data_IF_244431890472
#
_entry.id   IF_244431890472
#
_cell.length_a   1.000
_cell.length_b   1.000
_cell.length_c   1.000
_cell.angle_alpha   90.00
_cell.angle_beta   90.00
_cell.angle_gamma   90.00
#
_symmetry.space_group_name_H-M   'P 1'
#
loop_
_entity.id
_entity.type
_entity.pdbx_description
1 polymer ?
2 polymer ?
3 non-polymer ?
4 non-polymer ?
5 water ?
#
# COMPACT_ATOMS: atom_id res chain seq x y z
N UNK A 1 -30.31 9.36 1.56
CA UNK A 1 -29.13 8.45 1.79
C UNK A 1 -27.91 9.22 2.27
N UNK A 2 -27.14 8.62 3.18
CA UNK A 2 -25.94 9.25 3.75
C UNK A 2 -24.73 8.33 3.53
N UNK A 3 -23.59 8.95 3.28
CA UNK A 3 -22.37 8.25 2.90
C UNK A 3 -21.74 7.43 4.05
N UNK A 4 -22.06 7.78 5.29
CA UNK A 4 -21.54 7.06 6.47
C UNK A 4 -22.18 5.67 6.60
N UNK A 5 -23.45 5.55 6.17
CA UNK A 5 -24.19 4.29 6.24
C UNK A 5 -24.18 3.59 4.88
N UNK A 6 -23.61 2.39 4.84
CA UNK A 6 -23.63 1.54 3.64
C UNK A 6 -22.90 2.17 2.44
N UNK A 7 -21.95 3.06 2.71
CA UNK A 7 -21.28 3.88 1.69
C UNK A 7 -22.25 4.73 0.84
N UNK A 8 -23.42 5.07 1.40
CA UNK A 8 -24.48 5.75 0.66
C UNK A 8 -25.04 4.98 -0.54
N UNK A 9 -24.78 3.67 -0.59
CA UNK A 9 -25.08 2.85 -1.74
C UNK A 9 -24.08 2.92 -2.88
N UNK A 10 -23.03 3.74 -2.74
CA UNK A 10 -22.05 3.94 -3.82
C UNK A 10 -21.09 2.76 -3.91
N UNK A 11 -20.69 2.42 -5.13
CA UNK A 11 -19.68 1.40 -5.33
C UNK A 11 -18.32 1.89 -4.85
N UNK A 12 -18.02 3.16 -5.13
CA UNK A 12 -16.73 3.77 -4.77
C UNK A 12 -16.93 4.96 -3.83
N UNK A 13 -16.80 6.20 -4.32
CA UNK A 13 -16.75 7.37 -3.45
C UNK A 13 -18.10 8.04 -3.34
N UNK A 14 -18.35 8.69 -2.21
CA UNK A 14 -19.65 9.28 -1.88
C UNK A 14 -19.48 10.68 -1.30
N UNK A 15 -20.33 11.61 -1.77
CA UNK A 15 -20.35 12.98 -1.24
C UNK A 15 -21.77 13.28 -0.75
N UNK A 16 -21.88 13.78 0.48
CA UNK A 16 -23.16 14.29 1.01
C UNK A 16 -23.35 15.72 0.53
N UNK A 17 -24.60 16.09 0.24
CA UNK A 17 -24.96 17.42 -0.21
C UNK A 17 -26.13 17.95 0.62
N UNK A 18 -26.31 19.27 0.63
CA UNK A 18 -27.28 19.93 1.53
C UNK A 18 -28.72 19.51 1.18
N UNK A 19 -29.44 19.03 2.19
CA UNK A 19 -30.74 18.38 2.00
C UNK A 19 -30.56 16.87 2.09
N UNK A 20 -31.50 16.13 1.52
CA UNK A 20 -31.41 14.66 1.45
C UNK A 20 -30.75 14.23 0.15
N UNK A 21 -29.61 14.84 -0.18
CA UNK A 21 -28.93 14.60 -1.46
C UNK A 21 -27.62 13.86 -1.26
N UNK A 22 -27.21 13.16 -2.31
CA UNK A 22 -26.00 12.35 -2.30
C UNK A 22 -25.49 12.20 -3.73
N UNK A 23 -24.18 12.30 -3.93
CA UNK A 23 -23.57 12.06 -5.23
C UNK A 23 -22.50 11.01 -5.07
N UNK A 24 -22.58 9.95 -5.86
CA UNK A 24 -21.50 8.95 -5.93
C UNK A 24 -20.52 9.37 -6.99
N UNK A 25 -19.26 8.98 -6.80
CA UNK A 25 -18.23 9.31 -7.78
C UNK A 25 -17.33 8.10 -7.96
N UNK A 26 -16.54 8.12 -9.03
CA UNK A 26 -15.64 7.03 -9.34
C UNK A 26 -14.22 7.55 -9.50
N UNK A 27 -13.27 6.67 -9.21
CA UNK A 27 -11.83 6.94 -9.37
C UNK A 27 -11.54 7.22 -10.84
N UNK A 28 -10.46 7.93 -11.10
CA UNK A 28 -9.93 8.03 -12.46
C UNK A 28 -9.85 6.63 -13.09
N UNK A 29 -10.17 6.54 -14.37
CA UNK A 29 -10.20 5.27 -15.09
C UNK A 29 -11.50 4.51 -14.98
N UNK A 30 -12.50 5.13 -14.36
CA UNK A 30 -13.86 4.59 -14.26
C UNK A 30 -14.87 5.68 -14.58
N UNK A 31 -16.07 5.27 -15.00
CA UNK A 31 -17.20 6.20 -15.14
C UNK A 31 -18.39 5.68 -14.35
N UNK A 32 -19.24 6.60 -13.92
CA UNK A 32 -20.43 6.28 -13.13
C UNK A 32 -21.56 5.89 -14.07
N UNK A 33 -22.26 4.81 -13.74
CA UNK A 33 -23.38 4.36 -14.54
C UNK A 33 -24.63 5.16 -14.22
N UNK A 34 -25.63 5.00 -15.06
CA UNK A 34 -26.90 5.72 -14.93
C UNK A 34 -27.71 5.36 -13.67
N UNK A 35 -27.39 4.23 -13.04
CA UNK A 35 -27.93 3.93 -11.70
C UNK A 35 -27.44 4.90 -10.61
N UNK A 36 -26.40 5.69 -10.91
CA UNK A 36 -25.89 6.71 -10.02
C UNK A 36 -25.00 6.19 -8.91
N UNK A 37 -24.67 4.88 -8.94
CA UNK A 37 -23.87 4.24 -7.88
C UNK A 37 -22.70 3.37 -8.40
N UNK A 38 -22.91 2.70 -9.54
CA UNK A 38 -21.94 1.73 -10.06
C UNK A 38 -20.85 2.40 -10.87
N UNK A 39 -19.65 1.82 -10.80
CA UNK A 39 -18.50 2.34 -11.53
C UNK A 39 -18.02 1.28 -12.52
N UNK A 40 -17.77 1.69 -13.77
CA UNK A 40 -17.31 0.78 -14.81
C UNK A 40 -15.97 1.28 -15.36
N UNK A 41 -15.00 0.38 -15.61
CA UNK A 41 -13.73 0.85 -16.18
C UNK A 41 -13.87 1.50 -17.55
N UNK A 42 -13.05 2.53 -17.77
CA UNK A 42 -12.99 3.24 -19.03
C UNK A 42 -11.64 3.07 -19.72
N UNK A 43 -10.74 2.34 -19.07
CA UNK A 43 -9.38 2.13 -19.58
C UNK A 43 -9.07 0.66 -19.44
N UNK A 44 -7.98 0.23 -20.06
CA UNK A 44 -7.60 -1.18 -20.07
C UNK A 44 -7.15 -1.67 -18.70
N UNK A 45 -6.41 -0.82 -18.00
CA UNK A 45 -5.80 -1.18 -16.72
C UNK A 45 -6.21 -0.24 -15.61
N UNK A 46 -7.49 -0.26 -15.22
CA UNK A 46 -7.95 0.60 -14.14
C UNK A 46 -7.34 0.18 -12.81
N UNK A 47 -7.16 1.10 -11.88
CA UNK A 47 -6.58 0.74 -10.58
C UNK A 47 -7.41 -0.31 -9.84
N UNK A 48 -6.73 -1.12 -9.03
CA UNK A 48 -7.41 -2.01 -8.09
C UNK A 48 -8.11 -3.22 -8.70
N UNK A 49 -7.87 -3.49 -9.99
CA UNK A 49 -8.40 -4.68 -10.64
C UNK A 49 -7.23 -5.53 -11.15
N UNK A 50 -7.41 -6.85 -11.09
CA UNK A 50 -6.34 -7.79 -11.39
C UNK A 50 -6.64 -8.40 -12.75
N UNK A 51 -5.97 -7.93 -13.82
CA UNK A 51 -6.26 -8.34 -15.20
C UNK A 51 -6.40 -9.84 -15.44
N UNK A 52 -5.48 -10.66 -14.90
CA UNK A 52 -5.54 -12.10 -15.15
C UNK A 52 -6.80 -12.74 -14.53
N UNK A 53 -7.32 -12.17 -13.44
CA UNK A 53 -8.58 -12.65 -12.83
C UNK A 53 -9.83 -12.04 -13.48
N UNK A 54 -9.73 -10.80 -13.96
CA UNK A 54 -10.82 -10.17 -14.70
C UNK A 54 -11.12 -10.91 -16.01
N UNK A 55 -10.06 -11.28 -16.73
CA UNK A 55 -10.19 -12.17 -17.90
C UNK A 55 -10.64 -13.59 -17.54
N UNK A 56 -10.23 -14.08 -16.37
CA UNK A 56 -10.61 -15.43 -15.88
C UNK A 56 -12.12 -15.60 -15.63
N UNK A 57 -12.82 -14.50 -15.33
CA UNK A 57 -14.30 -14.51 -15.19
C UNK A 57 -15.05 -13.77 -16.32
N UNK A 58 -14.33 -13.12 -17.24
CA UNK A 58 -14.95 -12.46 -18.39
C UNK A 58 -15.49 -13.48 -19.39
N UNK B 1 7.08 -12.30 4.73
CA UNK B 1 5.76 -12.78 5.13
C UNK B 1 5.86 -14.15 5.79
N UNK B 2 5.28 -14.29 7.00
CA UNK B 2 5.29 -15.55 7.75
C UNK B 2 3.90 -16.20 7.65
N UNK B 3 3.87 -17.47 7.26
CA UNK B 3 2.64 -18.26 7.25
C UNK B 3 1.65 -17.92 6.14
N UNK B 4 2.14 -17.27 5.08
CA UNK B 4 1.32 -16.95 3.91
C UNK B 4 1.50 -17.97 2.80
N UNK B 5 1.27 -17.52 1.57
CA UNK B 5 1.44 -18.34 0.38
C UNK B 5 2.06 -17.50 -0.71
N UNK B 6 2.55 -18.16 -1.76
CA UNK B 6 3.05 -17.49 -2.93
C UNK B 6 1.86 -16.74 -3.53
N UNK B 7 2.05 -15.45 -3.83
CA UNK B 7 1.06 -14.70 -4.60
C UNK B 7 1.18 -15.18 -6.04
N UNK B 8 0.11 -15.78 -6.60
CA UNK B 8 0.26 -16.25 -7.99
C UNK B 8 0.70 -15.10 -8.90
N UNK B 9 1.67 -15.39 -9.77
CA UNK B 9 2.25 -14.36 -10.64
C UNK B 9 1.16 -13.52 -11.33
N UNK B 10 1.25 -12.20 -11.18
CA UNK B 10 0.26 -11.28 -11.73
C UNK B 10 -0.93 -10.96 -10.85
N UNK B 11 -1.11 -11.68 -9.73
CA UNK B 11 -2.22 -11.39 -8.80
C UNK B 11 -1.91 -10.35 -7.72
N UNK B 12 -0.65 -9.89 -7.67
CA UNK B 12 -0.26 -8.80 -6.81
C UNK B 12 0.41 -7.71 -7.67
N UNK B 13 -0.30 -7.21 -8.72
CA UNK B 13 0.39 -6.46 -9.78
C UNK B 13 0.85 -5.03 -9.39
N UNK B 14 0.40 -4.56 -8.24
CA UNK B 14 0.80 -3.24 -7.68
C UNK B 14 2.03 -3.32 -6.76
N UNK B 15 2.50 -4.54 -6.46
CA UNK B 15 3.63 -4.73 -5.56
C UNK B 15 4.88 -4.17 -6.22
N UNK B 16 5.64 -3.40 -5.47
CA UNK B 16 6.92 -2.85 -5.91
C UNK B 16 8.03 -3.50 -5.07
N UNK B 17 9.16 -3.80 -5.72
CA UNK B 17 10.42 -4.14 -5.02
C UNK B 17 11.34 -2.95 -5.13
N UNK B 18 11.85 -2.48 -3.99
CA UNK B 18 12.86 -1.42 -3.95
C UNK B 18 14.25 -2.02 -3.72
N UNK B 19 15.20 -1.59 -4.55
CA UNK B 19 16.60 -2.03 -4.50
C UNK B 19 17.52 -0.86 -4.23
N UNK B 20 18.63 -1.10 -3.53
CA UNK B 20 19.71 -0.12 -3.41
C UNK B 20 21.01 -0.87 -3.74
N UNK B 21 21.74 -0.41 -4.76
CA UNK B 21 22.89 -1.11 -5.33
C UNK B 21 22.60 -2.58 -5.66
N UNK B 22 21.42 -2.82 -6.22
CA UNK B 22 20.95 -4.16 -6.55
C UNK B 22 20.44 -5.03 -5.41
N UNK B 23 20.61 -4.57 -4.17
CA UNK B 23 20.23 -5.34 -2.97
C UNK B 23 18.80 -5.00 -2.57
N UNK B 24 18.07 -6.03 -2.13
CA UNK B 24 16.72 -5.84 -1.63
C UNK B 24 16.68 -4.88 -0.44
N UNK B 25 15.87 -3.82 -0.56
CA UNK B 25 15.71 -2.82 0.50
C UNK B 25 14.36 -2.97 1.20
N UNK B 26 13.30 -2.90 0.41
CA UNK B 26 11.95 -2.75 0.95
C UNK B 26 10.91 -3.03 -0.13
N UNK B 27 9.65 -3.10 0.28
CA UNK B 27 8.53 -3.14 -0.66
C UNK B 27 7.97 -1.76 -0.91
N UNK B 28 6.98 -1.71 -1.79
CA UNK B 28 6.23 -0.49 -2.07
C UNK B 28 4.94 -0.82 -2.81
N UNK B 29 4.12 0.21 -3.05
CA UNK B 29 2.85 0.05 -3.74
C UNK B 29 2.74 1.07 -4.85
N UNK B 30 2.50 0.59 -6.06
CA UNK B 30 2.24 1.46 -7.19
C UNK B 30 0.82 2.01 -7.06
N UNK B 31 0.68 3.33 -7.11
CA UNK B 31 -0.67 3.96 -7.09
C UNK B 31 -1.05 4.72 -8.38
N UNK B 32 -0.08 4.94 -9.26
CA UNK B 32 -0.35 5.33 -10.64
C UNK B 32 0.97 5.14 -11.38
N UNK B 33 1.05 5.55 -12.64
CA UNK B 33 2.22 5.15 -13.45
C UNK B 33 3.59 5.72 -13.01
N UNK B 34 3.62 6.83 -12.28
CA UNK B 34 4.90 7.38 -11.79
C UNK B 34 5.07 7.43 -10.27
N UNK B 35 4.04 7.05 -9.49
CA UNK B 35 4.05 7.23 -8.04
C UNK B 35 3.97 5.91 -7.29
N UNK B 36 4.86 5.76 -6.31
CA UNK B 36 4.97 4.60 -5.43
C UNK B 36 4.89 5.06 -3.96
N UNK B 37 4.11 4.33 -3.17
CA UNK B 37 4.02 4.56 -1.73
C UNK B 37 4.84 3.49 -1.02
N UNK B 38 5.68 3.91 -0.09
CA UNK B 38 6.49 2.99 0.72
C UNK B 38 6.54 3.51 2.17
N UNK B 39 7.46 2.98 2.97
CA UNK B 39 7.63 3.38 4.37
C UNK B 39 8.85 4.28 4.52
N UNK B 40 8.70 5.35 5.30
CA UNK B 40 9.79 6.31 5.53
C UNK B 40 11.04 5.64 6.09
N UNK B 41 10.85 4.68 7.00
CA UNK B 41 11.97 4.03 7.69
C UNK B 41 12.91 3.24 6.77
N UNK B 42 12.41 2.88 5.57
CA UNK B 42 13.23 2.25 4.53
C UNK B 42 14.43 3.09 4.08
N UNK B 43 14.37 4.41 4.28
CA UNK B 43 15.38 5.34 3.78
C UNK B 43 16.26 5.94 4.88
N UNK B 44 16.19 5.41 6.10
CA UNK B 44 16.99 5.92 7.22
C UNK B 44 18.51 5.82 7.00
N UNK B 45 18.95 4.76 6.32
CA UNK B 45 20.39 4.47 6.16
C UNK B 45 20.90 4.61 4.72
N UNK B 46 20.17 5.32 3.86
CA UNK B 46 20.58 5.48 2.46
C UNK B 46 21.73 6.49 2.38
N UNK B 47 22.80 6.09 1.70
CA UNK B 47 23.99 6.91 1.55
C UNK B 47 24.02 7.52 0.17
N UNK B 48 23.90 6.69 -0.87
CA UNK B 48 23.74 7.18 -2.24
C UNK B 48 22.28 7.13 -2.69
N UNK B 49 21.64 8.29 -2.61
CA UNK B 49 20.23 8.44 -3.00
C UNK B 49 19.97 8.23 -4.50
N UNK B 50 21.03 8.25 -5.32
CA UNK B 50 20.92 8.10 -6.77
C UNK B 50 20.96 6.66 -7.27
N UNK B 51 21.12 5.69 -6.37
CA UNK B 51 21.14 4.26 -6.73
C UNK B 51 19.91 3.50 -6.23
N UNK B 52 18.80 4.21 -6.03
CA UNK B 52 17.53 3.59 -5.63
C UNK B 52 16.76 3.19 -6.88
N UNK B 53 16.34 1.92 -6.95
CA UNK B 53 15.61 1.39 -8.09
C UNK B 53 14.30 0.79 -7.61
N UNK B 54 13.21 1.05 -8.35
CA UNK B 54 11.92 0.42 -8.13
C UNK B 54 11.69 -0.58 -9.25
N UNK B 55 11.27 -1.80 -8.91
CA UNK B 55 10.96 -2.83 -9.89
C UNK B 55 9.47 -3.18 -9.79
N UNK B 56 8.78 -3.08 -10.93
CA UNK B 56 7.39 -3.50 -11.07
C UNK B 56 7.34 -4.79 -11.85
N UNK B 57 6.26 -5.54 -11.67
CA UNK B 57 6.07 -6.79 -12.39
C UNK B 57 7.00 -7.90 -11.95
N UNK B 58 7.59 -7.75 -10.78
CA UNK B 58 8.50 -8.76 -10.24
C UNK B 58 7.68 -9.88 -9.62
N UNK B 59 8.24 -11.08 -9.62
CA UNK B 59 7.59 -12.21 -9.00
C UNK B 59 8.62 -13.14 -8.39
N UNK B 60 9.42 -13.77 -9.26
CA UNK B 60 10.46 -14.71 -8.82
C UNK B 60 11.81 -14.03 -9.00
N UNK B 61 12.44 -13.71 -7.88
CA UNK B 61 13.71 -12.97 -7.88
C UNK B 61 14.88 -13.76 -8.48
N UNK B 62 14.73 -15.07 -8.62
CA UNK B 62 15.78 -15.92 -9.20
C UNK B 62 15.87 -15.85 -10.73
N UNK B 63 14.85 -15.32 -11.40
CA UNK B 63 14.79 -15.35 -12.85
C UNK B 63 14.34 -14.03 -13.44
N UNK B 64 14.61 -13.84 -14.73
CA UNK B 64 14.08 -12.76 -15.53
C UNK B 64 13.09 -13.38 -16.51
N UNK B 65 11.84 -12.93 -16.50
CA UNK B 65 10.85 -13.45 -17.45
C UNK B 65 10.31 -12.41 -18.45
N UNK B 66 10.77 -11.17 -18.36
CA UNK B 66 10.39 -10.14 -19.31
C UNK B 66 9.22 -9.26 -18.89
N UNK B 67 8.53 -9.60 -17.80
CA UNK B 67 7.44 -8.76 -17.29
C UNK B 67 7.92 -7.68 -16.31
N UNK B 68 9.19 -7.76 -15.91
CA UNK B 68 9.73 -6.83 -14.92
C UNK B 68 9.95 -5.50 -15.60
N UNK B 69 9.75 -4.41 -14.85
CA UNK B 69 10.05 -3.07 -15.34
C UNK B 69 10.77 -2.34 -14.23
N UNK B 70 12.00 -1.88 -14.52
CA UNK B 70 12.83 -1.17 -13.55
C UNK B 70 12.86 0.31 -13.86
N UNK B 71 12.81 1.11 -12.80
CA UNK B 71 12.86 2.57 -12.91
C UNK B 71 13.71 3.14 -11.81
N UNK B 72 14.50 4.16 -12.12
CA UNK B 72 15.18 4.94 -11.10
C UNK B 72 14.18 5.73 -10.25
N UNK B 73 14.44 5.81 -8.96
CA UNK B 73 13.64 6.63 -8.04
C UNK B 73 14.20 8.05 -8.09
N UNK B 74 13.39 8.99 -8.60
CA UNK B 74 13.79 10.38 -8.81
C UNK B 74 13.57 11.26 -7.59
N UNK B 75 12.58 10.91 -6.77
CA UNK B 75 12.27 11.68 -5.57
C UNK B 75 11.77 10.75 -4.48
N UNK B 76 12.22 11.00 -3.25
CA UNK B 76 11.70 10.32 -2.07
C UNK B 76 11.15 11.43 -1.17
N UNK B 77 9.83 11.45 -0.97
CA UNK B 77 9.18 12.48 -0.17
C UNK B 77 8.69 11.91 1.15
N UNK B 78 9.12 12.55 2.25
CA UNK B 78 8.87 12.04 3.60
C UNK B 78 8.21 13.18 4.42
N UNK B 79 7.21 12.85 5.25
CA UNK B 79 6.54 13.90 6.02
C UNK B 79 7.47 14.55 7.05
N UNK B 80 7.32 15.85 7.26
CA UNK B 80 8.17 16.60 8.20
C UNK B 80 8.10 16.00 9.62
N UNK B 81 6.97 15.41 9.95
CA UNK B 81 6.73 14.82 11.26
C UNK B 81 7.44 13.48 11.51
N UNK B 82 7.95 12.83 10.47
CA UNK B 82 8.70 11.58 10.65
C UNK B 82 10.08 11.87 11.26
N UNK B 83 10.44 11.11 12.30
CA UNK B 83 11.78 11.18 12.89
C UNK B 83 12.52 9.87 12.64
N UNK B 84 13.68 9.92 11.95
CA UNK B 84 14.43 8.69 11.70
C UNK B 84 14.71 7.87 12.94
N UNK B 85 14.56 6.56 12.82
CA UNK B 85 14.80 5.63 13.93
C UNK B 85 13.59 5.39 14.81
N UNK B 86 12.47 6.08 14.54
CA UNK B 86 11.23 5.91 15.29
C UNK B 86 10.12 5.41 14.34
N UNK B 87 8.94 5.18 14.90
CA UNK B 87 7.86 4.47 14.20
C UNK B 87 6.75 5.35 13.62
N UNK B 88 6.50 6.53 14.20
CA UNK B 88 5.33 7.33 13.81
C UNK B 88 5.53 7.98 12.44
N UNK B 89 4.43 8.17 11.71
CA UNK B 89 4.45 8.80 10.38
C UNK B 89 5.32 8.05 9.37
N UNK B 90 5.17 6.73 9.36
CA UNK B 90 6.03 5.88 8.55
C UNK B 90 5.51 5.71 7.12
N UNK B 91 5.70 6.76 6.33
CA UNK B 91 5.24 6.80 4.95
C UNK B 91 6.23 7.58 4.10
N UNK B 92 6.41 7.12 2.86
CA UNK B 92 7.21 7.83 1.87
C UNK B 92 6.48 7.78 0.54
N UNK B 93 6.55 8.88 -0.21
CA UNK B 93 5.99 8.92 -1.55
C UNK B 93 7.16 9.05 -2.52
N UNK B 94 7.25 8.10 -3.44
CA UNK B 94 8.37 8.02 -4.38
C UNK B 94 7.90 8.36 -5.79
N UNK B 95 8.63 9.26 -6.45
CA UNK B 95 8.39 9.60 -7.85
C UNK B 95 9.39 8.82 -8.71
N UNK B 96 8.90 8.08 -9.70
CA UNK B 96 9.78 7.35 -10.62
C UNK B 96 10.32 8.33 -11.68
N UNK B 97 11.49 8.02 -12.21
CA UNK B 97 12.15 8.89 -13.20
C UNK B 97 11.39 8.89 -14.53
N UNK B 98 10.73 7.78 -14.83
CA UNK B 98 9.95 7.59 -16.02
C UNK B 98 8.77 6.71 -15.64
N UNK B 99 7.58 6.95 -16.23
CA UNK B 99 6.45 6.08 -15.87
C UNK B 99 6.67 4.61 -16.20
N UNK B 100 6.10 3.72 -15.40
CA UNK B 100 5.96 2.33 -15.79
C UNK B 100 4.86 2.22 -16.84
N UNK B 101 4.91 1.16 -17.62
CA UNK B 101 3.88 0.85 -18.62
C UNK B 101 2.90 -0.13 -17.99
N UNK B 102 1.62 0.22 -17.96
CA UNK B 102 0.64 -0.71 -17.40
C UNK B 102 0.44 -1.91 -18.32
N UNK B 103 0.42 -3.09 -17.70
CA UNK B 103 0.33 -4.38 -18.40
C UNK B 103 -0.46 -5.31 -17.52
N UNK B 104 -0.71 -6.54 -17.96
CA UNK B 104 -1.37 -7.52 -17.10
C UNK B 104 -0.62 -7.74 -15.77
N UNK B 105 0.69 -7.49 -15.76
CA UNK B 105 1.54 -7.72 -14.58
C UNK B 105 1.93 -6.45 -13.81
N UNK B 106 1.51 -5.29 -14.31
CA UNK B 106 1.84 -4.00 -13.69
C UNK B 106 0.58 -3.14 -13.68
N UNK B 107 -0.02 -3.00 -12.51
CA UNK B 107 -1.28 -2.28 -12.34
C UNK B 107 -1.25 -1.53 -11.02
N UNK B 108 -1.68 -0.25 -11.00
CA UNK B 108 -1.69 0.47 -9.73
C UNK B 108 -2.83 0.04 -8.81
N UNK B 109 -2.59 0.09 -7.50
CA UNK B 109 -3.64 -0.04 -6.49
C UNK B 109 -4.32 1.32 -6.32
N UNK B 110 -5.65 1.35 -6.15
CA UNK B 110 -6.34 2.64 -6.01
C UNK B 110 -6.04 3.29 -4.66
N UNK B 111 -5.61 4.55 -4.70
CA UNK B 111 -5.50 5.32 -3.47
C UNK B 111 -6.90 5.89 -3.20
N UNK B 112 -7.54 5.46 -2.09
CA UNK B 112 -8.92 5.87 -1.86
C UNK B 112 -9.03 7.30 -1.38
N UNK B 113 -10.23 7.88 -1.52
CA UNK B 113 -10.55 9.11 -0.83
C UNK B 113 -10.56 8.84 0.68
N UNK B 114 -10.27 9.88 1.47
CA UNK B 114 -10.17 9.75 2.93
C UNK B 114 -11.49 9.28 3.55
N UNK B 115 -12.58 9.98 3.23
CA UNK B 115 -13.89 9.65 3.83
C UNK B 115 -14.28 8.19 3.57
N UNK B 116 -14.12 7.77 2.32
CA UNK B 116 -14.39 6.40 1.92
C UNK B 116 -13.52 5.43 2.73
N UNK B 117 -12.25 5.76 2.88
CA UNK B 117 -11.32 4.90 3.61
C UNK B 117 -11.66 4.79 5.08
N UNK B 118 -11.99 5.92 5.71
CA UNK B 118 -12.30 5.96 7.13
C UNK B 118 -13.65 5.33 7.44
N UNK B 119 -14.65 5.65 6.62
CA UNK B 119 -16.02 5.24 6.89
C UNK B 119 -16.38 3.84 6.39
N UNK B 120 -15.66 3.34 5.39
CA UNK B 120 -16.00 2.06 4.76
C UNK B 120 -14.85 1.06 4.78
N UNK B 121 -13.72 1.43 4.19
CA UNK B 121 -12.60 0.48 4.08
C UNK B 121 -12.06 0.05 5.44
N UNK B 122 -12.06 0.97 6.40
CA UNK B 122 -11.56 0.72 7.74
C UNK B 122 -12.34 -0.38 8.50
N UNK B 123 -13.55 -0.68 8.05
CA UNK B 123 -14.38 -1.72 8.67
C UNK B 123 -14.43 -3.03 7.87
N UNK B 124 -13.73 -3.12 6.75
CA UNK B 124 -13.54 -4.39 6.06
C UNK B 124 -12.53 -5.16 6.92
N UNK B 125 -12.92 -6.35 7.39
CA UNK B 125 -12.12 -7.06 8.39
C UNK B 125 -10.76 -7.51 7.84
N UNK B 126 -10.78 -8.25 6.73
CA UNK B 126 -9.57 -8.84 6.17
C UNK B 126 -9.00 -8.04 4.99
N UNK B 127 -7.67 -7.98 4.93
CA UNK B 127 -6.93 -7.33 3.85
C UNK B 127 -5.66 -8.12 3.56
N UNK B 128 -5.08 -7.92 2.37
CA UNK B 128 -3.89 -8.67 1.96
C UNK B 128 -2.62 -7.86 2.19
N UNK B 129 -1.61 -8.53 2.74
CA UNK B 129 -0.26 -7.95 2.89
C UNK B 129 0.70 -8.84 2.11
N UNK B 130 1.71 -8.24 1.48
CA UNK B 130 2.59 -8.96 0.57
C UNK B 130 4.02 -8.45 0.58
N UNK B 131 4.95 -9.30 0.16
CA UNK B 131 6.35 -8.93 0.08
C UNK B 131 7.31 -10.09 -0.08
N UNK B 132 8.56 -9.73 -0.32
CA UNK B 132 9.66 -10.70 -0.41
C UNK B 132 10.47 -10.71 0.90
N UNK B 133 9.84 -10.36 2.03
CA UNK B 133 10.52 -10.34 3.31
C UNK B 133 10.77 -11.72 3.90
N UNK B 134 11.28 -11.73 5.13
CA UNK B 134 11.62 -12.97 5.81
C UNK B 134 10.38 -13.88 5.96
N UNK B 135 10.58 -15.16 5.65
CA UNK B 135 9.53 -16.18 5.77
C UNK B 135 9.36 -16.65 7.22
N UNK B 136 10.34 -16.34 8.05
CA UNK B 136 10.34 -16.66 9.48
C UNK B 136 11.08 -15.56 10.19
N UNK B 137 10.76 -15.35 11.47
CA UNK B 137 11.57 -14.48 12.32
C UNK B 137 12.97 -15.09 12.36
N UNK B 138 13.99 -14.24 12.20
CA UNK B 138 15.39 -14.67 12.11
C UNK B 138 15.67 -15.65 10.94
N UNK B 139 14.85 -15.57 9.90
CA UNK B 139 14.92 -16.49 8.77
C UNK B 139 15.28 -15.82 7.46
N UNK B 140 15.42 -16.63 6.40
CA UNK B 140 15.78 -16.14 5.08
C UNK B 140 14.57 -15.47 4.40
N UNK B 141 14.86 -14.55 3.50
CA UNK B 141 13.82 -13.84 2.73
C UNK B 141 13.32 -14.71 1.59
N UNK B 142 12.13 -14.37 1.08
CA UNK B 142 11.47 -15.13 0.04
C UNK B 142 12.02 -14.83 -1.34
N UNK B 143 12.12 -15.87 -2.18
CA UNK B 143 12.48 -15.72 -3.59
C UNK B 143 11.26 -15.47 -4.49
N UNK B 144 10.09 -15.96 -4.08
CA UNK B 144 8.82 -15.66 -4.77
C UNK B 144 7.98 -14.75 -3.90
N UNK B 145 7.25 -13.83 -4.53
CA UNK B 145 6.40 -12.88 -3.80
C UNK B 145 5.36 -13.63 -2.98
N UNK B 146 5.25 -13.28 -1.70
CA UNK B 146 4.31 -13.95 -0.80
C UNK B 146 3.18 -13.01 -0.43
N UNK B 147 2.03 -13.59 -0.07
CA UNK B 147 0.86 -12.82 0.31
C UNK B 147 0.15 -13.47 1.50
N UNK B 148 -0.47 -12.64 2.34
CA UNK B 148 -1.13 -13.09 3.56
C UNK B 148 -2.40 -12.30 3.83
N UNK B 149 -3.48 -13.00 4.16
CA UNK B 149 -4.73 -12.36 4.53
C UNK B 149 -4.72 -12.12 6.04
N UNK B 150 -4.89 -10.88 6.46
CA UNK B 150 -4.82 -10.51 7.88
C UNK B 150 -6.05 -9.69 8.30
N UNK B 151 -6.58 -9.94 9.52
CA UNK B 151 -7.70 -9.15 10.05
C UNK B 151 -7.24 -7.90 10.79
N UNK B 152 -8.01 -6.81 10.63
CA UNK B 152 -7.68 -5.53 11.23
C UNK B 152 -8.31 -5.44 12.61
N UNK B 153 -7.61 -4.80 13.55
CA UNK B 153 -8.13 -4.58 14.90
C UNK B 153 -8.31 -3.10 15.15
N UNK B 154 -9.31 -2.77 15.95
CA UNK B 154 -9.42 -1.42 16.51
C UNK B 154 -8.26 -1.25 17.48
N UNK B 155 -7.67 -0.06 17.52
CA UNK B 155 -6.45 0.16 18.31
C UNK B 155 -6.64 -0.14 19.82
N UNK B 156 -7.80 0.20 20.38
CA UNK B 156 -8.13 -0.16 21.75
C UNK B 156 -8.10 -1.68 21.97
N UNK B 157 -8.61 -2.43 21.00
CA UNK B 157 -8.58 -3.90 21.06
C UNK B 157 -7.16 -4.46 20.87
N UNK B 158 -6.36 -3.83 20.01
CA UNK B 158 -4.96 -4.23 19.83
C UNK B 158 -4.14 -4.07 21.11
N UNK B 159 -4.31 -2.93 21.77
CA UNK B 159 -3.60 -2.63 23.03
C UNK B 159 -4.03 -3.56 24.17
N UNK B 160 -5.32 -3.86 24.23
CA UNK B 160 -5.86 -4.82 25.22
C UNK B 160 -5.38 -6.25 24.98
N UNK B 161 -5.37 -6.67 23.72
CA UNK B 161 -4.92 -8.02 23.35
C UNK B 161 -3.40 -8.21 23.32
N UNK B 162 -2.63 -7.12 23.24
CA UNK B 162 -1.17 -7.22 23.13
C UNK B 162 -0.49 -7.33 24.49
N UNK B 163 0.45 -8.27 24.59
CA UNK B 163 1.18 -8.51 25.84
C UNK B 163 2.40 -9.40 25.59
N UNK B 168 8.87 0.24 24.23
CA UNK B 168 7.78 -0.24 23.40
C UNK B 168 6.99 0.93 22.78
N UNK B 169 6.96 1.05 21.43
CA UNK B 169 6.27 2.22 20.85
C UNK B 169 4.76 2.19 21.03
N UNK B 170 4.15 3.37 21.14
CA UNK B 170 2.68 3.50 21.19
C UNK B 170 2.09 3.21 19.81
N UNK B 171 0.84 2.77 19.79
CA UNK B 171 0.05 2.69 18.57
C UNK B 171 -0.69 4.02 18.47
N UNK B 172 -0.24 4.88 17.55
CA UNK B 172 -0.79 6.22 17.40
C UNK B 172 -1.96 6.21 16.43
N UNK B 173 -2.60 7.37 16.27
CA UNK B 173 -3.67 7.55 15.28
C UNK B 173 -3.19 7.42 13.83
N UNK B 174 -1.88 7.38 13.60
CA UNK B 174 -1.30 7.23 12.27
C UNK B 174 -0.90 5.79 11.98
N UNK B 175 -1.37 4.87 12.83
CA UNK B 175 -1.10 3.45 12.69
C UNK B 175 -2.38 2.65 12.91
N UNK B 176 -2.32 1.39 12.53
CA UNK B 176 -3.28 0.40 12.98
C UNK B 176 -2.63 -0.97 13.06
N UNK B 177 -3.24 -1.83 13.87
CA UNK B 177 -2.81 -3.21 14.03
C UNK B 177 -3.59 -4.13 13.11
N UNK B 178 -2.91 -5.15 12.59
CA UNK B 178 -3.55 -6.26 11.90
C UNK B 178 -2.73 -7.51 11.99
N UNK B 179 -3.40 -8.66 11.91
CA UNK B 179 -2.74 -9.96 11.91
C UNK B 179 -3.23 -10.83 13.05
N UNK B 180 -2.30 -11.60 13.62
CA UNK B 180 -2.62 -12.65 14.58
C UNK B 180 -1.63 -12.63 15.73
N UNK B 181 -2.10 -12.96 16.94
CA UNK B 181 -1.28 -12.93 18.16
C UNK B 181 -0.78 -14.31 18.59
N UNK B 182 -0.99 -15.34 17.76
CA UNK B 182 -0.61 -16.73 18.08
C UNK B 182 0.74 -17.18 17.46
N UNK B 183 1.46 -16.25 16.85
CA UNK B 183 2.76 -16.53 16.27
C UNK B 183 2.79 -17.36 15.01
N UNK B 184 1.66 -17.43 14.31
CA UNK B 184 1.55 -18.24 13.11
C UNK B 184 1.71 -17.44 11.81
N UNK B 185 1.15 -16.23 11.78
CA UNK B 185 1.03 -15.46 10.54
C UNK B 185 1.29 -14.00 10.79
N UNK B 186 2.13 -13.39 9.95
CA UNK B 186 2.51 -11.98 10.12
C UNK B 186 3.28 -11.48 8.91
N UNK B 187 3.41 -10.16 8.81
CA UNK B 187 4.42 -9.56 7.94
C UNK B 187 5.72 -9.64 8.71
N UNK B 188 6.84 -9.34 8.07
CA UNK B 188 8.15 -9.46 8.72
C UNK B 188 9.16 -8.52 8.11
N UNK B 189 10.36 -8.50 8.68
CA UNK B 189 11.46 -7.72 8.11
C UNK B 189 11.61 -8.03 6.64
N UNK B 190 11.82 -7.00 5.83
CA UNK B 190 11.93 -7.16 4.39
C UNK B 190 10.62 -6.85 3.67
N UNK B 191 9.49 -6.96 4.37
CA UNK B 191 8.17 -6.63 3.82
C UNK B 191 7.85 -5.15 3.98
N UNK B 192 8.59 -4.45 4.85
CA UNK B 192 8.42 -3.02 5.10
C UNK B 192 8.21 -2.24 3.81
N UNK B 193 7.22 -1.35 3.85
CA UNK B 193 6.89 -0.49 2.73
C UNK B 193 5.85 -1.07 1.81
N UNK B 194 5.60 -2.38 1.89
CA UNK B 194 4.66 -3.04 1.01
C UNK B 194 3.21 -2.74 1.35
N UNK B 195 2.30 -3.17 0.47
CA UNK B 195 0.89 -2.86 0.60
C UNK B 195 0.12 -3.69 1.64
N UNK B 196 -0.82 -3.01 2.28
CA UNK B 196 -1.94 -3.63 2.97
C UNK B 196 -3.13 -3.18 2.12
N UNK B 197 -3.68 -4.13 1.36
CA UNK B 197 -4.65 -3.86 0.29
C UNK B 197 -6.01 -4.41 0.67
N UNK B 198 -7.04 -3.59 0.55
CA UNK B 198 -8.38 -3.92 1.01
C UNK B 198 -9.37 -3.95 -0.15
N UNK B 199 -10.15 -5.03 -0.23
CA UNK B 199 -11.15 -5.23 -1.28
C UNK B 199 -12.50 -4.65 -0.85
N UNK B 200 -13.15 -3.92 -1.76
CA UNK B 200 -14.51 -3.46 -1.55
C UNK B 200 -15.24 -3.40 -2.90
N UNK B 201 -16.32 -4.18 -3.00
CA UNK B 201 -17.18 -4.21 -4.19
C UNK B 201 -16.44 -4.28 -5.53
N UNK B 202 -15.53 -5.24 -5.63
CA UNK B 202 -14.88 -5.58 -6.88
C UNK B 202 -13.54 -4.90 -7.14
N UNK B 203 -13.11 -4.04 -6.23
CA UNK B 203 -11.91 -3.21 -6.45
C UNK B 203 -11.05 -3.18 -5.18
N UNK B 204 -9.73 -3.09 -5.37
CA UNK B 204 -8.77 -3.09 -4.27
C UNK B 204 -8.19 -1.70 -4.02
N UNK B 205 -7.97 -1.36 -2.75
CA UNK B 205 -7.55 -0.02 -2.32
C UNK B 205 -6.38 -0.09 -1.34
N UNK B 206 -5.53 0.93 -1.35
CA UNK B 206 -4.43 1.02 -0.39
C UNK B 206 -4.94 1.56 0.94
N UNK B 207 -4.91 0.72 1.98
CA UNK B 207 -5.28 1.14 3.34
C UNK B 207 -4.12 1.15 4.34
N UNK B 208 -3.05 0.39 4.09
CA UNK B 208 -1.91 0.41 4.99
C UNK B 208 -0.56 0.16 4.34
N UNK B 209 0.49 0.49 5.08
CA UNK B 209 1.87 0.23 4.67
C UNK B 209 2.52 -0.64 5.74
N UNK B 210 3.18 -1.72 5.34
CA UNK B 210 3.92 -2.56 6.31
C UNK B 210 4.96 -1.68 7.01
N UNK B 211 4.83 -1.54 8.32
CA UNK B 211 5.65 -0.60 9.08
C UNK B 211 6.55 -1.28 10.12
N UNK B 212 5.96 -1.87 11.15
CA UNK B 212 6.78 -2.45 12.23
C UNK B 212 6.04 -3.52 13.04
N UNK B 213 6.77 -4.11 13.98
CA UNK B 213 6.19 -4.99 14.97
C UNK B 213 7.25 -5.49 15.92
N UNK B 214 6.80 -6.11 17.01
CA UNK B 214 7.69 -6.75 17.97
C UNK B 214 8.13 -8.07 17.35
N UNK B 215 9.37 -8.11 16.86
CA UNK B 215 9.86 -9.25 16.07
C UNK B 215 8.89 -9.49 14.93
N UNK B 216 8.74 -10.76 14.53
CA UNK B 216 7.65 -11.10 13.63
C UNK B 216 7.02 -12.45 13.99
N UNK B 217 5.70 -12.47 13.89
CA UNK B 217 4.88 -13.57 14.37
C UNK B 217 5.26 -13.88 15.82
N UNK B 218 5.40 -12.82 16.62
CA UNK B 218 5.74 -12.95 18.04
C UNK B 218 4.44 -13.17 18.78
N UNK B 219 4.41 -14.18 19.65
CA UNK B 219 3.19 -14.51 20.39
C UNK B 219 2.83 -13.31 21.26
N UNK B 220 1.55 -12.96 21.28
CA UNK B 220 1.04 -11.80 22.02
C UNK B 220 1.20 -10.44 21.34
N UNK B 221 1.62 -10.42 20.07
CA UNK B 221 1.82 -9.16 19.34
C UNK B 221 1.26 -9.23 17.93
N UNK B 222 0.86 -8.08 17.40
CA UNK B 222 0.32 -7.95 16.04
C UNK B 222 1.25 -7.10 15.19
N UNK B 223 1.12 -7.22 13.87
CA UNK B 223 1.84 -6.34 12.95
C UNK B 223 1.22 -4.95 12.98
N UNK B 224 2.04 -3.93 12.77
CA UNK B 224 1.58 -2.54 12.80
C UNK B 224 1.79 -1.93 11.42
N UNK B 225 0.77 -1.19 10.98
CA UNK B 225 0.71 -0.67 9.61
C UNK B 225 0.45 0.82 9.67
N UNK B 226 1.07 1.57 8.77
CA UNK B 226 0.79 2.99 8.65
C UNK B 226 -0.63 3.17 8.16
N UNK B 227 -1.40 4.02 8.83
CA UNK B 227 -2.82 4.26 8.50
C UNK B 227 -2.88 5.28 7.35
N UNK B 228 -2.93 4.76 6.13
CA UNK B 228 -2.79 5.57 4.91
C UNK B 228 -3.88 6.65 4.78
N UNK B 229 -5.06 6.38 5.33
CA UNK B 229 -6.18 7.33 5.31
C UNK B 229 -5.80 8.72 5.91
N UNK B 230 -4.87 8.74 6.86
CA UNK B 230 -4.37 10.01 7.42
C UNK B 230 -3.55 10.85 6.45
N UNK B 231 -3.09 10.26 5.34
CA UNK B 231 -2.14 10.90 4.43
C UNK B 231 -2.69 11.15 3.03
N UNK B 232 -3.98 10.89 2.80
CA UNK B 232 -4.53 10.97 1.44
C UNK B 232 -4.36 12.37 0.85
N UNK B 233 -4.76 13.39 1.62
CA UNK B 233 -4.68 14.77 1.16
C UNK B 233 -3.22 15.20 0.96
N UNK B 234 -2.34 14.76 1.87
CA UNK B 234 -0.91 15.05 1.79
C UNK B 234 -0.30 14.43 0.52
N UNK B 235 -0.66 13.17 0.25
CA UNK B 235 -0.20 12.48 -0.95
C UNK B 235 -0.73 13.14 -2.22
N UNK B 236 -2.02 13.45 -2.25
CA UNK B 236 -2.65 14.04 -3.41
C UNK B 236 -2.04 15.39 -3.78
N UNK B 237 -1.78 16.23 -2.78
CA UNK B 237 -1.15 17.52 -3.02
C UNK B 237 0.24 17.34 -3.62
N UNK B 238 1.03 16.44 -3.05
CA UNK B 238 2.38 16.18 -3.56
C UNK B 238 2.39 15.64 -4.99
N UNK B 239 1.41 14.81 -5.33
CA UNK B 239 1.33 14.28 -6.70
C UNK B 239 0.98 15.34 -7.74
N UNK B 240 0.41 16.47 -7.33
CA UNK B 240 0.17 17.63 -8.22
C UNK B 240 1.37 18.60 -8.29
N UNK B 241 2.41 18.37 -7.49
CA UNK B 241 3.55 19.29 -7.40
C UNK B 241 4.61 18.98 -8.44
N UNK B 242 5.36 20.00 -8.84
CA UNK B 242 6.51 19.80 -9.72
C UNK B 242 7.69 19.20 -8.96
N UNK B 243 8.49 18.32 -9.61
CA UNK B 243 9.70 17.77 -8.99
C UNK B 243 10.69 18.87 -8.59
N UNK B 244 11.48 18.61 -7.55
CA UNK B 244 12.55 19.51 -7.10
C UNK B 244 13.90 18.80 -7.26
N UNK B 245 14.99 19.55 -7.51
CA UNK B 245 16.30 18.92 -7.56
C UNK B 245 16.66 18.27 -6.23
N UNK B 246 17.41 17.18 -6.27
CA UNK B 246 17.74 16.39 -5.08
C UNK B 246 16.67 15.34 -4.82
N UNK B 247 17.10 14.14 -4.48
CA UNK B 247 16.18 13.01 -4.35
C UNK B 247 15.30 13.16 -3.12
N UNK B 248 15.91 13.33 -1.94
CA UNK B 248 15.13 13.43 -0.71
C UNK B 248 14.44 14.79 -0.61
N UNK B 249 13.15 14.76 -0.29
CA UNK B 249 12.37 15.97 0.01
C UNK B 249 11.59 15.72 1.29
N UNK B 250 11.78 16.58 2.30
CA UNK B 250 10.92 16.56 3.47
C UNK B 250 9.83 17.58 3.20
N UNK B 251 8.58 17.13 3.32
CA UNK B 251 7.42 17.95 2.98
C UNK B 251 6.57 18.14 4.23
N UNK B 252 6.04 19.35 4.44
CA UNK B 252 5.27 19.59 5.66
C UNK B 252 4.07 18.64 5.78
N UNK B 253 3.85 18.14 6.98
CA UNK B 253 2.63 17.41 7.33
C UNK B 253 2.04 18.08 8.58
N UNK B 254 0.74 18.34 8.64
CA UNK B 254 -0.25 18.01 7.59
C UNK B 254 -0.09 18.79 6.28
X LIG C 1 7.35 -7.19 12.66
X LIG C 1 6.14 -7.11 10.83
X LIG C 1 7.98 -6.29 11.82
X LIG C 1 7.21 -6.24 10.65
X LIG C 1 10.95 -3.14 12.05
X LIG C 1 9.14 -5.51 11.94
X LIG C 1 12.17 -2.26 12.04
X LIG C 1 10.69 -0.19 11.91
X LIG C 1 10.44 1.14 12.25
X LIG C 1 12.74 -0.10 13.16
X LIG C 1 11.33 1.83 13.04
X LIG C 1 6.28 -7.67 12.07
X LIG C 1 10.65 -3.87 10.95
X LIG C 1 9.51 -4.69 10.89
X LIG C 1 10.25 -3.20 13.05
X LIG C 1 5.42 -8.59 12.62
X LIG C 1 7.60 -5.41 9.61
X LIG C 1 11.84 -0.82 12.38
X LIG C 1 8.74 -4.64 9.74
X LIG C 1 9.00 1.95 11.71
X LIG C 1 12.49 1.22 13.49
X LIG D 1 12.94 -3.71 7.85
X LIG D 1 14.26 -4.34 7.68
X LIG D 1 12.99 -2.33 7.35
X LIG D 1 12.62 -3.66 9.30
X LIG D 1 11.91 -4.50 7.14
X LIG E 1 -9.42 2.64 15.47
X LIG E 1 -10.00 2.81 14.12
X LIG E 1 -9.12 3.97 16.02
X LIG E 1 -10.39 1.98 16.36
X LIG E 1 -8.20 1.80 15.38
#
# INVERSE_FOLDING_TARGET
LICVNENGGCEQYCSDHTGTKRSCRCHEGYSLLADGVSCTPTVEYPCGKIPILEKRNASKPQGR
IVGGKVCPKGECPWQVLLLVNGAQLCGGTLINTIWVVSAAHCFDKIKNWRNLIAVLGEHDLSEHDGDEQSRRVAQVIIPSTYVPGTTNHDIALLRLHQPVVLTDHVVPLCLPERTFSERTLAFVRFSLVSGWGQLLDRGATALELMVLNVPRLMTQDCLQQSRKVGDSPNITEYMFCAGYSDGSKDSCKGDSGGPHATHYRGTWYLTGIVSWGQGCATVGHFGVYTRVSQYIEWLQKLMRSEPRPGVLLRAPFP
7ZG N1 N3 C4 C5 C6 C7 C13 C15 C17 C20 C21 C2 N8 C9 O10 N11 C12 C14 C16 CL1 C19
SO4 S O1 O2 O3 O4
SO4 S O1 O2 O3 O4
#
